data_IF_987801192776
#
_entry.id   IF_987801192776
#
_cell.length_a   1.000
_cell.length_b   1.000
_cell.length_c   1.000
_cell.angle_alpha   90.00
_cell.angle_beta   90.00
_cell.angle_gamma   90.00
#
_symmetry.space_group_name_H-M   'P 1'
#
loop_
_entity.id
_entity.type
_entity.pdbx_description
1 polymer ?
#
# COMPACT_ATOMS: atom_id res chain seq x y z
N UNK A 1 -20.20 7.12 -42.32
CA UNK A 1 -20.33 7.94 -41.33
C UNK A 1 -20.86 7.53 -40.09
N UNK A 2 -20.34 5.87 -39.69
CA UNK A 2 -20.91 5.83 -38.39
C UNK A 2 -20.71 6.37 -37.20
N UNK A 3 -21.52 6.13 -36.37
CA UNK A 3 -21.28 7.09 -35.37
C UNK A 3 -20.91 5.89 -34.36
N UNK A 4 -19.67 5.15 -34.03
CA UNK A 4 -19.27 4.53 -32.82
C UNK A 4 -20.04 4.86 -31.38
N UNK A 5 -21.32 4.32 -31.20
CA UNK A 5 -21.81 4.77 -30.11
C UNK A 5 -21.31 3.54 -28.57
N UNK A 6 -20.44 3.93 -27.94
CA UNK A 6 -18.99 3.40 -27.10
C UNK A 6 -20.05 2.95 -25.94
N UNK A 7 -20.75 2.33 -25.92
CA UNK A 7 -22.05 2.03 -24.90
C UNK A 7 -20.71 1.60 -23.51
N UNK A 8 -20.76 2.77 -22.76
CA UNK A 8 -19.51 3.27 -21.58
C UNK A 8 -19.88 2.38 -20.10
N UNK A 9 -20.54 1.07 -20.21
CA UNK A 9 -20.56 -0.06 -19.10
C UNK A 9 -19.75 -0.71 -18.71
N UNK A 10 -17.95 -0.84 -19.10
CA UNK A 10 -17.13 -1.61 -19.41
C UNK A 10 -16.30 -1.51 -17.62
N UNK A 11 -16.86 -0.73 -16.95
CA UNK A 11 -15.56 -0.27 -15.84
C UNK A 11 -15.29 -0.89 -15.02
N UNK A 12 -15.96 -1.98 -14.28
CA UNK A 12 -15.35 -2.81 -13.45
C UNK A 12 -15.77 -4.33 -13.46
N UNK A 13 -14.97 -5.16 -12.99
CA UNK A 13 -14.82 -6.56 -13.90
C UNK A 13 -16.11 -7.23 -12.76
N UNK A 14 -16.10 -8.06 -13.18
CA UNK A 14 -17.47 -9.52 -13.63
C UNK A 14 -17.34 -10.41 -12.35
N UNK A 15 -17.83 -10.78 -11.63
CA UNK A 15 -18.13 -11.79 -10.24
C UNK A 15 -18.75 -12.85 -11.34
N UNK A 16 -18.51 -14.18 -11.20
CA UNK A 16 -18.80 -15.02 -11.94
C UNK A 16 -18.77 -15.87 -10.74
N UNK A 17 -20.74 -15.98 -10.27
CA UNK A 17 -21.10 -17.18 -9.42
C UNK A 17 -21.12 -18.51 -10.44
N UNK A 18 -20.91 -19.41 -9.51
CA UNK A 18 -20.51 -20.69 -9.80
C UNK A 18 -21.75 -21.50 -10.38
N UNK A 19 -22.86 -21.10 -10.57
CA UNK A 19 -24.11 -21.89 -10.49
C UNK A 19 -25.43 -21.08 -11.08
N UNK A 20 -25.42 -19.83 -12.02
CA UNK A 20 -26.50 -19.48 -12.42
C UNK A 20 -26.42 -18.93 -14.01
N UNK A 21 -27.58 -19.20 -14.77
CA UNK A 21 -27.57 -18.88 -15.85
C UNK A 21 -28.10 -17.28 -16.07
N UNK A 22 -27.60 -16.16 -15.10
CA UNK A 22 -28.07 -15.08 -14.83
C UNK A 22 -27.40 -13.75 -15.80
N UNK A 23 -27.81 -12.88 -16.16
CA UNK A 23 -26.78 -12.29 -17.26
C UNK A 23 -25.90 -11.30 -15.83
N UNK A 24 -24.44 -11.54 -16.75
CA UNK A 24 -23.06 -10.85 -16.08
C UNK A 24 -23.48 -9.48 -15.69
N UNK A 25 -23.41 -9.30 -14.54
CA UNK A 25 -23.90 -8.18 -13.80
C UNK A 25 -22.30 -7.34 -13.60
N UNK A 26 -21.92 -6.36 -14.27
CA UNK A 26 -20.59 -5.62 -14.04
C UNK A 26 -20.70 -5.28 -12.10
N UNK A 27 -19.46 -4.66 -11.93
CA UNK A 27 -19.48 -3.86 -10.34
C UNK A 27 -20.16 -2.79 -10.97
N UNK A 28 -19.83 -1.89 -11.87
CA UNK A 28 -20.49 -0.88 -11.74
C UNK A 28 -21.88 -0.91 -12.25
N UNK A 29 -22.83 -1.87 -12.81
CA UNK A 29 -23.96 -1.86 -12.83
C UNK A 29 -24.60 -2.56 -11.68
N UNK A 30 -23.70 -3.13 -10.76
CA UNK A 30 -24.24 -3.71 -9.04
C UNK A 30 -24.27 -3.07 -8.09
N UNK A 31 -23.41 -1.97 -8.62
CA UNK A 31 -23.21 -0.59 -7.38
C UNK A 31 -23.76 0.95 -8.19
N UNK A 32 -24.54 0.94 -9.35
CA UNK A 32 -25.12 1.94 -10.18
C UNK A 32 -25.62 3.01 -9.35
N UNK A 33 -26.25 2.30 -8.41
CA UNK A 33 -27.11 3.23 -7.17
C UNK A 33 -26.35 4.45 -6.53
N UNK A 34 -24.77 4.21 -6.53
CA UNK A 34 -24.10 4.78 -5.89
C UNK A 34 -22.64 5.30 -6.43
N UNK A 35 -22.74 6.22 -7.75
CA UNK A 35 -21.69 6.42 -8.51
C UNK A 35 -20.30 7.46 -7.41
N UNK A 36 -21.32 8.10 -6.20
CA UNK A 36 -20.03 8.84 -6.00
C UNK A 36 -18.44 8.49 -5.07
N UNK A 37 -19.09 6.61 -4.40
CA UNK A 37 -17.56 6.08 -4.16
C UNK A 37 -16.75 5.42 -5.23
N UNK A 38 -17.59 5.20 -6.54
CA UNK A 38 -17.02 4.38 -7.31
C UNK A 38 -16.02 5.36 -8.22
N UNK A 39 -16.80 6.92 -8.22
CA UNK A 39 -16.03 7.96 -8.85
C UNK A 39 -14.63 8.58 -7.80
N UNK A 40 -15.28 8.39 -6.70
CA UNK A 40 -13.83 8.82 -5.36
C UNK A 40 -12.63 7.60 -5.57
N UNK A 41 -13.19 6.55 -5.58
CA UNK A 41 -12.02 5.62 -5.57
C UNK A 41 -11.11 5.79 -6.95
N UNK A 42 -12.08 5.67 -7.91
CA UNK A 42 -11.11 5.85 -9.21
C UNK A 42 -10.34 6.84 -9.44
N UNK A 43 -10.66 8.11 -8.87
CA UNK A 43 -9.92 9.57 -8.84
C UNK A 43 -8.28 8.84 -7.47
N UNK A 44 -8.93 8.17 -6.57
CA UNK A 44 -7.93 8.14 -6.21
C UNK A 44 -6.23 6.85 -6.75
N UNK A 45 -7.33 5.87 -7.49
CA UNK A 45 -6.42 5.03 -8.49
C UNK A 45 -5.54 5.95 -9.64
N UNK A 46 -6.50 6.79 -10.16
CA UNK A 46 -5.35 7.87 -11.08
C UNK A 46 -4.67 8.32 -10.45
N UNK A 47 -4.82 9.05 -8.89
CA UNK A 47 -3.89 9.52 -8.50
C UNK A 47 -2.46 8.84 -7.98
N UNK A 48 -3.09 7.54 -7.79
CA UNK A 48 -1.70 6.69 -7.68
C UNK A 48 -1.00 5.95 -8.76
N UNK A 49 -1.70 6.52 -9.94
CA UNK A 49 -0.89 6.40 -11.35
C UNK A 49 0.11 7.49 -11.83
N UNK A 50 -0.47 8.16 -11.38
CA UNK A 50 0.54 9.80 -12.20
C UNK A 50 1.08 10.58 -10.69
N UNK A 51 1.00 10.18 -9.40
CA UNK A 51 1.81 10.60 -8.57
C UNK A 51 2.76 9.35 -8.30
N UNK A 52 1.83 8.33 -7.98
CA UNK A 52 2.46 6.74 -7.42
C UNK A 52 3.72 5.85 -8.15
N UNK A 53 3.42 6.37 -9.64
CA UNK A 53 4.50 5.34 -10.46
C UNK A 53 5.77 6.25 -10.05
N UNK A 54 5.62 7.56 -10.19
CA UNK A 54 6.89 8.15 -10.48
C UNK A 54 7.62 8.65 -8.84
N UNK A 55 6.80 8.59 -7.81
CA UNK A 55 7.16 8.47 -6.37
C UNK A 55 8.17 7.40 -6.08
N UNK A 56 7.44 6.19 -6.34
CA UNK A 56 8.16 4.67 -6.23
C UNK A 56 8.96 4.53 -6.91
N UNK A 57 9.34 4.96 -8.45
CA UNK A 57 10.55 4.93 -9.64
C UNK A 57 11.43 5.75 -8.83
N UNK A 58 11.12 6.84 -8.66
CA UNK A 58 11.96 7.95 -7.80
C UNK A 58 12.47 7.20 -6.39
N UNK A 59 12.11 6.66 -5.11
CA UNK A 59 12.34 5.59 -4.13
C UNK A 59 13.52 4.27 -4.96
N UNK A 60 12.84 3.57 -5.54
CA UNK A 60 14.19 3.10 -5.84
C UNK A 60 15.26 3.44 -7.21
N UNK A 61 14.98 4.36 -7.90
CA UNK A 61 16.30 4.40 -8.52
C UNK A 61 17.38 5.48 -7.32
N UNK A 62 16.93 6.34 -6.38
CA UNK A 62 18.01 6.72 -5.04
C UNK A 62 18.22 5.35 -3.97
N UNK A 63 17.20 4.62 -3.93
CA UNK A 63 18.05 3.12 -3.36
C UNK A 63 18.88 3.22 -3.61
N UNK A 64 18.87 2.65 -5.02
CA UNK A 64 20.33 1.94 -5.90
C UNK A 64 21.17 2.79 -6.36
N UNK A 65 20.86 4.33 -6.43
CA UNK A 65 22.33 5.00 -6.75
C UNK A 65 22.84 5.20 -5.18
N UNK A 66 22.50 5.14 -3.92
CA UNK A 66 23.17 5.37 -2.83
C UNK A 66 22.92 4.19 -2.36
N UNK A 67 23.52 2.75 -2.51
CA UNK A 67 23.36 1.48 -2.57
C UNK A 67 25.02 1.38 -1.22
N UNK A 68 25.62 2.57 -1.43
CA UNK A 68 27.08 2.73 -0.59
C UNK A 68 26.74 3.34 1.14
N UNK A 69 25.51 4.28 0.89
CA UNK A 69 25.39 4.55 2.38
C UNK A 69 23.64 4.06 2.22
N UNK A 70 23.22 3.29 2.16
CA UNK A 70 21.38 2.73 2.64
C UNK A 70 21.46 2.43 3.53
N UNK A 71 20.11 2.63 4.07
CA UNK A 71 19.38 2.73 5.83
C UNK A 71 19.89 0.62 5.46
N UNK A 72 19.47 0.42 6.80
CA UNK A 72 19.18 -0.73 6.92
C UNK A 72 17.64 -0.90 6.63
N UNK A 73 16.83 -0.83 6.77
CA UNK A 73 15.34 -0.42 6.04
C UNK A 73 15.14 -0.40 4.79
N UNK A 74 15.74 0.28 3.78
CA UNK A 74 16.04 -0.06 2.79
C UNK A 74 15.49 -0.61 1.88
N UNK A 75 15.81 -2.46 1.87
CA UNK A 75 15.30 -3.52 1.56
C UNK A 75 13.85 -3.62 1.31
N UNK A 76 13.63 -3.34 3.00
CA UNK A 76 11.68 -3.71 2.87
C UNK A 76 11.26 -1.99 2.03
N UNK A 77 11.80 -1.22 2.38
CA UNK A 77 11.01 -0.24 1.24
C UNK A 77 11.48 -0.23 -0.22
N UNK A 78 12.43 -0.77 -0.73
CA UNK A 78 12.67 -1.11 -2.02
C UNK A 78 11.46 -1.93 -2.28
N UNK A 79 11.30 -3.14 -1.94
CA UNK A 79 10.17 -4.70 -1.72
C UNK A 79 9.06 -3.72 -1.87
N UNK A 80 8.82 -3.02 -1.02
CA UNK A 80 7.27 -2.33 -0.91
C UNK A 80 6.88 -1.02 -2.62
N UNK A 81 8.16 -0.63 -2.34
CA UNK A 81 7.71 0.18 -4.02
C UNK A 81 7.82 -0.38 -4.99
N UNK A 82 8.60 -1.77 -5.23
CA UNK A 82 8.42 -2.86 -6.88
C UNK A 82 6.88 -3.30 -6.34
N UNK A 83 5.88 -3.30 -4.92
CA UNK A 83 4.83 -3.95 -5.00
C UNK A 83 3.89 -2.68 -5.44
N UNK A 84 4.22 -1.31 -4.98
CA UNK A 84 3.48 -0.34 -5.05
C UNK A 84 3.12 0.10 -6.73
N UNK A 85 4.48 0.14 -7.34
CA UNK A 85 4.87 0.33 -8.83
C UNK A 85 3.80 -0.83 -9.71
N UNK A 86 3.85 -2.03 -9.12
CA UNK A 86 3.06 -2.92 -9.95
C UNK A 86 1.64 -2.88 -9.88
N UNK A 87 0.94 -2.81 -8.37
CA UNK A 87 -0.21 -2.26 -8.43
C UNK A 87 -0.48 -1.13 -8.95
N UNK A 88 0.46 0.42 -8.92
CA UNK A 88 -0.40 0.77 -9.76
C UNK A 88 -0.06 1.16 -11.44
N UNK A 89 0.14 0.24 -11.75
CA UNK A 89 -0.20 -0.30 -13.31
C UNK A 89 -0.82 -0.87 -13.55
N UNK A 90 -1.80 -1.72 -12.36
CA UNK A 90 -3.13 -2.71 -12.73
C UNK A 90 -4.14 -1.41 -13.60
N UNK A 91 -4.00 -0.40 -13.10
CA UNK A 91 -5.65 0.18 -13.83
C UNK A 91 -5.49 0.65 -15.42
N UNK A 92 -3.98 1.50 -15.31
CA UNK A 92 -3.86 1.33 -17.18
C UNK A 92 -3.98 -0.17 -17.77
N UNK A 93 -3.66 -0.89 -17.12
CA UNK A 93 -3.72 -2.63 -17.97
C UNK A 93 -5.50 -3.38 -17.74
N UNK A 94 -5.90 -2.61 -16.87
CA UNK A 94 -7.50 -3.00 -16.96
C UNK A 94 -8.17 -2.05 -18.10
N UNK A 95 -7.65 -0.45 -18.38
CA UNK A 95 -8.27 0.16 -19.33
C UNK A 95 -7.96 -0.19 -20.85
N UNK A 96 -6.50 -0.92 -20.72
CA UNK A 96 -6.14 -1.58 -22.49
C UNK A 96 -6.98 -2.56 -23.04
N UNK A 97 -7.41 -3.68 -21.38
CA UNK A 97 -7.88 -4.42 -21.73
C UNK A 97 -9.43 -4.34 -22.29
N UNK A 98 -10.16 -3.18 -21.70
CA UNK A 98 -10.97 -2.94 -21.84
C UNK A 98 -11.67 -2.41 -23.56
N UNK A 99 -10.83 -1.64 -23.74
CA UNK A 99 -10.10 -1.06 -25.19
C UNK A 99 -10.38 -2.04 -26.20
N UNK A 100 -8.99 -2.77 -25.77
CA UNK A 100 -8.17 -3.42 -27.00
C UNK A 100 -8.48 -5.09 -27.05
N UNK A 101 -8.52 -5.97 -25.84
CA UNK A 101 -8.44 -6.98 -25.36
C UNK A 101 -9.97 -8.26 -25.48
N UNK A 102 -10.95 -7.26 -25.48
CA UNK A 102 -12.48 -8.03 -25.42
C UNK A 102 -12.29 -8.87 -24.52
N UNK A 103 -12.25 -8.91 -23.11
CA UNK A 103 -12.42 -9.51 -22.02
C UNK A 103 -12.11 -11.24 -22.01
N UNK A 104 -10.84 -11.30 -22.02
CA UNK A 104 -10.62 -12.46 -22.15
C UNK A 104 -10.65 -13.07 -20.70
N UNK A 105 -10.79 -14.07 -20.41
CA UNK A 105 -11.01 -14.81 -19.11
C UNK A 105 -9.60 -15.14 -18.29
N UNK A 106 -8.11 -14.86 -18.84
CA UNK A 106 -6.89 -14.89 -18.87
C UNK A 106 -6.89 -13.65 -17.95
N UNK A 107 -7.11 -12.42 -18.35
CA UNK A 107 -6.53 -10.87 -17.98
C UNK A 107 -7.41 -10.74 -16.28
N UNK A 108 -8.69 -11.54 -16.28
CA UNK A 108 -9.36 -11.37 -14.68
C UNK A 108 -8.47 -12.08 -13.84
N UNK A 109 -7.81 -13.44 -13.95
CA UNK A 109 -6.67 -14.07 -13.17
C UNK A 109 -5.70 -12.96 -12.75
N UNK A 110 -4.98 -12.09 -13.87
CA UNK A 110 -3.92 -11.49 -13.73
C UNK A 110 -4.22 -10.38 -12.56
N UNK A 111 -5.44 -9.73 -13.16
CA UNK A 111 -5.87 -8.64 -12.17
C UNK A 111 -5.87 -8.98 -10.50
N UNK A 112 -6.39 -10.30 -10.49
CA UNK A 112 -7.09 -10.98 -9.09
C UNK A 112 -5.96 -11.13 -8.23
N UNK A 113 -4.76 -11.81 -8.98
CA UNK A 113 -3.45 -12.28 -8.12
C UNK A 113 -2.78 -10.90 -7.98
N UNK A 114 -2.58 -9.38 -8.69
CA UNK A 114 -1.76 -8.16 -8.48
C UNK A 114 -3.08 -7.86 -7.76
N UNK A 115 -4.13 -7.95 -7.52
CA UNK A 115 -4.62 -6.93 -6.21
C UNK A 115 -4.45 -7.92 -4.80
N UNK A 116 -4.39 -9.47 -5.45
CA UNK A 116 -3.94 -9.84 -3.34
C UNK A 116 -2.90 -9.51 -3.37
N UNK A 117 -1.38 -9.31 -4.04
CA UNK A 117 -0.12 -8.80 -3.97
C UNK A 117 -0.52 -7.86 -3.21
N UNK A 118 -1.03 -6.73 -3.70
CA UNK A 118 -1.37 -5.43 -2.88
C UNK A 118 -2.26 -5.30 -1.91
N UNK A 119 -3.31 -6.24 -1.44
CA UNK A 119 -3.65 -6.89 0.09
C UNK A 119 -2.68 -6.73 0.87
N UNK A 120 -1.61 -7.39 0.78
CA UNK A 120 -0.71 -8.22 1.69
C UNK A 120 0.79 -7.12 2.01
N UNK A 121 1.11 -6.31 1.00
CA UNK A 121 1.54 -5.22 1.51
C UNK A 121 1.48 -4.29 2.67
N UNK A 122 0.79 -4.31 3.47
CA UNK A 122 0.90 -4.22 4.81
C UNK A 122 2.06 -4.94 5.77
N UNK A 123 2.28 -6.08 5.12
CA UNK A 123 3.19 -7.36 5.94
C UNK A 123 4.62 -6.52 5.66
N UNK A 124 5.30 -5.39 4.58
CA UNK A 124 6.62 -4.77 4.29
C UNK A 124 6.52 -3.44 5.36
N UNK A 125 5.58 -3.07 5.30
CA UNK A 125 5.31 -2.01 6.32
C UNK A 125 5.03 -2.25 7.83
N UNK A 126 5.04 -3.33 8.15
CA UNK A 126 5.23 -3.71 9.10
C UNK A 126 6.65 -4.11 9.39
N UNK A 127 7.22 -4.93 8.39
CA UNK A 127 8.73 -5.54 8.77
C UNK A 127 9.37 -3.63 8.76
N UNK A 128 9.07 -2.65 7.88
CA UNK A 128 10.13 -1.51 8.21
C UNK A 128 9.36 -1.20 9.85
N UNK A 129 8.24 -0.72 10.30
CA UNK A 129 8.07 -0.69 12.04
C UNK A 129 8.86 -1.43 12.46
N UNK A 130 9.01 -2.61 12.15
CA UNK A 130 9.80 -3.63 13.35
C UNK A 130 11.50 -3.30 13.47
N UNK A 131 11.74 -2.97 11.98
CA UNK A 131 13.32 -2.61 11.89
C UNK A 131 13.52 -1.20 12.28
N UNK A 132 12.72 -0.33 12.71
CA UNK A 132 12.72 0.91 13.25
C UNK A 132 12.69 0.92 14.71
N UNK A 133 11.49 -0.13 14.83
CA UNK A 133 11.23 -0.60 16.64
C UNK A 133 12.91 -0.71 17.31
N UNK A 134 13.53 -1.84 16.13
CA UNK A 134 14.63 -2.54 16.69
C UNK A 134 15.82 -1.59 16.80
N UNK A 135 16.48 -0.63 16.17
CA UNK A 135 16.92 0.80 15.65
C UNK A 135 16.76 1.35 16.79
N UNK A 136 15.93 2.03 17.46
CA UNK A 136 15.36 3.11 18.60
C UNK A 136 14.81 2.20 19.87
N UNK A 137 14.35 0.85 19.97
CA UNK A 137 13.86 0.42 21.47
C UNK A 137 15.21 -0.56 21.67
N UNK A 138 16.05 -1.24 20.89
CA UNK A 138 16.93 -2.00 21.11
C UNK A 138 17.74 -1.62 20.30
N UNK A 139 18.80 -0.91 20.28
CA UNK A 139 19.87 -0.33 19.65
C UNK A 139 21.11 -1.39 19.96
N UNK A 140 21.71 -1.84 20.87
CA UNK A 140 22.63 -2.88 21.40
C UNK A 140 22.56 -4.38 20.28
N UNK A 141 21.18 -4.75 20.38
CA UNK A 141 20.75 -5.95 19.26
C UNK A 141 20.58 -5.44 17.96
N UNK A 142 20.00 -4.25 17.24
CA UNK A 142 20.22 -3.76 16.47
C UNK A 142 21.35 -3.82 15.68
N UNK A 143 22.26 -3.38 16.40
CA UNK A 143 23.86 -3.52 16.31
C UNK A 143 24.69 -4.68 16.20
N UNK A 144 24.49 -5.80 16.50
CA UNK A 144 24.80 -7.07 16.49
C UNK A 144 23.83 -7.75 15.63
N UNK A 145 22.59 -7.17 15.10
CA UNK A 145 21.96 -7.43 14.09
C UNK A 145 22.38 -7.11 12.47
N UNK A 146 23.62 -6.25 12.21
CA UNK A 146 23.84 -5.21 11.58
C UNK A 146 23.58 -6.43 10.10
N UNK A 147 23.88 -7.44 10.15
CA UNK A 147 24.20 -8.31 8.58
C UNK A 147 23.26 -8.40 7.89
N UNK A 148 22.89 -8.24 6.64
CA UNK A 148 22.06 -8.07 5.75
C UNK A 148 21.16 -9.21 5.30
N UNK A 149 21.59 -10.18 5.88
CA UNK A 149 21.28 -11.54 5.30
C UNK A 149 19.85 -11.88 6.18
N UNK A 150 19.53 -11.14 7.17
CA UNK A 150 18.18 -11.62 8.28
C UNK A 150 17.14 -10.87 7.96
N UNK A 151 17.46 -9.17 7.24
CA UNK A 151 16.44 -8.78 6.35
C UNK A 151 16.67 -9.31 5.24
N UNK A 152 17.13 -9.79 4.36
CA UNK A 152 16.65 -10.51 3.20
C UNK A 152 16.06 -12.24 3.32
N UNK A 153 16.42 -12.62 4.78
CA UNK A 153 15.24 -13.56 4.65
C UNK A 153 13.95 -13.36 5.45
N UNK A 154 13.95 -12.47 6.00
CA UNK A 154 12.57 -12.07 6.24
C UNK A 154 11.45 -11.25 5.46
N UNK A 155 12.38 -10.75 4.35
CA UNK A 155 11.97 -10.01 2.87
C UNK A 155 11.62 -11.37 1.76
N UNK A 156 12.15 -12.54 1.60
CA UNK A 156 12.11 -13.35 1.18
C UNK A 156 10.04 -14.53 1.67
N UNK A 157 10.93 -14.53 3.13
CA UNK A 157 9.93 -14.78 3.92
C UNK A 157 8.32 -13.66 3.87
N UNK A 158 7.93 -12.85 3.57
CA UNK A 158 7.13 -11.81 3.40
C UNK A 158 6.60 -12.15 1.96
N UNK A 159 7.94 -12.10 1.04
CA UNK A 159 6.87 -12.61 -0.32
C UNK A 159 6.61 -13.57 -0.75
N UNK A 160 7.01 -14.95 -0.01
CA UNK A 160 6.22 -15.89 -0.01
C UNK A 160 5.12 -16.31 0.70
N UNK A 161 4.63 -15.46 2.29
CA UNK A 161 3.52 -15.14 2.29
C UNK A 161 2.53 -14.28 1.21
N UNK A 162 3.57 -13.12 0.74
CA UNK A 162 2.15 -12.48 -0.48
C UNK A 162 2.23 -13.23 -1.39
N UNK A 163 2.59 -14.07 -1.91
CA UNK A 163 2.46 -14.73 -3.23
C UNK A 163 1.49 -15.77 -3.03
N UNK A 164 1.92 -16.80 -2.04
CA UNK A 164 0.68 -17.42 -1.64
C UNK A 164 -0.38 -17.25 -1.69
N UNK A 165 -0.78 -15.98 -0.49
CA UNK A 165 -2.15 -14.88 -0.86
C UNK A 165 -2.32 -14.86 -1.58
N UNK A 166 -1.75 -14.29 -2.78
CA UNK A 166 -2.19 -13.63 -4.18
C UNK A 166 -2.78 -14.98 -4.77
N UNK A 167 -1.87 -15.93 -4.93
CA UNK A 167 -2.26 -17.05 -5.63
C UNK A 167 -3.51 -18.02 -5.14
N UNK A 168 -3.86 -17.95 -3.85
CA UNK A 168 -4.67 -18.12 -3.07
C UNK A 168 -6.26 -17.58 -3.58
N UNK A 169 -5.75 -16.31 -3.86
CA UNK A 169 -7.24 -14.80 -3.88
C UNK A 169 -7.01 -15.47 -5.34
N UNK A 170 -6.07 -15.69 -6.11
CA UNK A 170 -6.79 -15.51 -7.98
C UNK A 170 -6.93 -17.40 -8.20
N UNK A 171 -6.73 -17.87 -6.97
CA UNK A 171 -7.74 -19.61 -7.71
C UNK A 171 -9.04 -19.36 -6.90
N UNK A 172 -9.43 -18.91 -6.48
CA UNK A 172 -10.88 -18.26 -6.28
C UNK A 172 -11.26 -19.46 -5.47
N UNK A 173 -11.29 -20.20 -5.15
CA UNK A 173 -11.66 -21.88 -4.11
C UNK A 173 -11.75 -21.94 -3.10
N UNK A 174 -10.97 -20.81 -2.35
CA UNK A 174 -10.98 -20.72 -0.79
C UNK A 174 -12.54 -20.18 -0.70
N UNK A 175 -12.56 -21.12 0.64
CA UNK A 175 -14.45 -20.37 1.49
C UNK A 175 -13.97 -19.25 2.78
N UNK A 176 -14.44 -18.60 2.89
CA UNK A 176 -14.05 -17.01 4.05
C UNK A 176 -12.62 -16.54 3.72
N UNK A 177 -12.12 -16.28 2.32
CA UNK A 177 -11.09 -15.72 2.33
C UNK A 177 -10.99 -14.44 2.49
N UNK A 178 -12.07 -13.29 2.70
CA UNK A 178 -12.27 -12.20 3.23
C UNK A 178 -11.89 -12.59 4.90
N UNK A 179 -12.19 -13.33 5.19
CA UNK A 179 -11.44 -13.71 6.92
C UNK A 179 -10.50 -13.81 7.01
N UNK A 180 -9.21 -14.36 6.04
CA UNK A 180 -7.96 -14.40 6.18
C UNK A 180 -7.33 -12.88 6.26
N UNK A 181 -7.81 -12.05 4.97
CA UNK A 181 -7.52 -10.83 5.06
C UNK A 181 -7.98 -10.17 5.98
N UNK A 182 -9.44 -10.14 6.74
CA UNK A 182 -9.25 -9.73 7.81
C UNK A 182 -8.42 -9.92 9.36
N UNK A 183 -8.29 -10.93 9.20
CA UNK A 183 -6.71 -11.49 10.32
C UNK A 183 -5.95 -10.55 9.80
N UNK A 184 -5.23 -10.60 8.70
CA UNK A 184 -4.03 -10.29 8.56
C UNK A 184 -4.03 -9.19 8.40
N UNK A 185 -4.72 -8.25 8.51
CA UNK A 185 -4.92 -6.36 8.17
C UNK A 185 -4.99 -5.94 9.59
N UNK A 186 -5.84 -6.62 10.66
CA UNK A 186 -5.98 -6.44 11.79
C UNK A 186 -4.49 -6.67 12.42
N UNK A 187 -3.81 -8.20 12.45
CA UNK A 187 -2.37 -7.93 12.72
C UNK A 187 -1.44 -6.89 12.72
N UNK A 188 -1.16 -6.67 11.01
CA UNK A 188 -0.75 -6.32 10.56
C UNK A 188 -1.08 -4.47 10.99
N UNK A 189 -2.24 -3.99 11.53
CA UNK A 189 -2.10 -2.54 11.81
C UNK A 189 -1.78 -2.79 13.35
N UNK A 190 -2.79 -3.93 14.43
CA UNK A 190 -1.92 -3.51 15.40
C UNK A 190 -0.65 -3.69 15.84
N UNK A 191 -0.10 -4.88 15.24
CA UNK A 191 1.57 -4.50 15.10
C UNK A 191 2.11 -3.31 14.77
N UNK A 192 1.93 -2.48 13.93
CA UNK A 192 2.25 -1.33 13.05
C UNK A 192 1.84 -0.03 14.42
N UNK A 193 0.73 -0.28 15.04
CA UNK A 193 0.82 0.97 16.23
C UNK A 193 2.00 0.55 16.64
N UNK A 194 1.71 -0.56 17.28
CA UNK A 194 2.98 -0.61 18.82
C UNK A 194 3.79 -0.78 18.21
N UNK A 195 4.90 -0.79 17.33
CA UNK A 195 5.91 -0.30 17.17
C UNK A 195 5.91 1.02 17.26
N UNK A 196 4.94 1.57 15.90
CA UNK A 196 5.23 3.05 16.14
C UNK A 196 4.67 4.21 17.81
N UNK A 197 3.94 3.52 18.77
CA UNK A 197 3.77 4.29 20.36
C UNK A 197 4.95 3.30 20.38
N UNK A 198 5.49 2.38 20.74
CA UNK A 198 6.83 2.36 21.68
C UNK A 198 7.84 2.90 21.05
N UNK A 199 8.21 3.30 19.89
CA UNK A 199 9.29 3.97 19.30
C UNK A 199 8.92 5.67 20.27
N UNK A 200 7.74 6.08 19.82
CA UNK A 200 7.38 7.78 20.18
C UNK A 200 7.47 7.48 21.93
N UNK A 201 7.08 6.43 22.82
CA UNK A 201 7.39 6.39 24.18
C UNK A 201 9.05 6.36 24.33
N UNK A 202 9.59 6.02 23.73
CA UNK A 202 11.42 5.92 24.03
C UNK A 202 11.91 7.26 23.83
N UNK A 203 11.30 7.90 22.48
CA UNK A 203 11.65 9.07 21.93
C UNK A 203 11.08 10.30 23.06
N UNK A 204 10.22 9.82 23.70
CA UNK A 204 9.42 10.80 24.83
C UNK A 204 10.69 10.78 26.25
N UNK A 205 10.94 9.54 26.64
CA UNK A 205 11.06 8.73 28.32
C UNK A 205 13.18 9.57 28.12
N UNK A 206 13.65 9.77 27.32
CA UNK A 206 14.97 10.50 27.33
C UNK A 206 15.29 11.78 27.99
N UNK A 207 14.78 11.96 28.58
CA UNK A 207 14.92 13.29 29.72
C UNK A 207 15.00 13.15 31.20
N UNK A 208 15.74 12.75 32.43
CA UNK A 208 15.42 13.51 33.54
C UNK A 208 16.54 14.83 32.89
N UNK A 209 15.77 16.26 33.50
CA UNK A 209 16.74 17.18 33.81
C UNK A 209 16.83 18.52 33.04
N UNK A 210 15.95 18.19 32.10
CA UNK A 210 15.56 19.88 30.74
C UNK A 210 14.75 19.56 30.02
N UNK A 211 13.76 20.73 29.99
CA UNK A 211 12.22 20.67 29.54
C UNK A 211 12.79 20.41 27.53
N UNK A 212 13.38 20.85 27.27
CA UNK A 212 13.44 20.93 25.46
C UNK A 212 14.35 19.71 24.97
N UNK A 213 13.74 18.94 24.18
CA UNK A 213 14.00 17.60 23.38
C UNK A 213 15.11 18.33 22.14
N UNK A 214 16.35 17.20 22.01
CA UNK A 214 17.39 17.98 21.33
C UNK A 214 16.60 17.62 19.91
N UNK A 215 16.85 18.73 18.90
CA UNK A 215 16.62 19.33 17.61
C UNK A 215 16.47 17.36 16.70
N UNK A 216 17.52 17.34 16.90
CA UNK A 216 17.43 15.60 16.05
C UNK A 216 16.60 14.76 16.63
N UNK A 217 16.30 14.70 17.96
CA UNK A 217 15.25 13.51 18.49
C UNK A 217 13.74 14.23 17.98
N UNK A 218 13.43 15.59 18.10
CA UNK A 218 12.59 16.19 17.98
C UNK A 218 12.07 15.70 16.48
N UNK A 219 12.78 16.24 15.18
CA UNK A 219 12.89 15.47 14.42
C UNK A 219 12.13 14.40 13.59
N UNK A 220 13.10 13.37 14.26
CA UNK A 220 12.16 11.90 14.56
C UNK A 220 11.16 11.70 14.78
N UNK A 221 10.91 12.09 16.17
CA UNK A 221 9.44 12.00 17.14
C UNK A 221 8.23 12.79 16.39
N UNK A 222 8.90 13.88 15.64
CA UNK A 222 7.19 14.48 14.27
C UNK A 222 7.17 13.42 13.07
N UNK A 223 8.57 12.95 12.69
CA UNK A 223 8.94 11.81 11.48
C UNK A 223 7.69 10.73 11.88
N UNK A 224 7.93 10.28 13.05
CA UNK A 224 7.33 9.13 14.04
C UNK A 224 6.08 8.86 13.93
N UNK A 225 5.35 10.66 14.49
CA UNK A 225 3.88 10.75 14.43
C UNK A 225 3.43 11.05 13.34
N UNK A 226 4.21 11.31 12.07
CA UNK A 226 3.47 11.71 10.95
C UNK A 226 3.29 9.92 10.38
N UNK A 227 4.15 9.08 10.65
CA UNK A 227 3.63 7.73 9.66
C UNK A 227 2.84 7.39 10.76
N UNK A 228 2.50 7.55 11.75
CA UNK A 228 1.58 6.62 12.72
C UNK A 228 0.21 7.46 12.31
N UNK A 229 0.00 8.52 11.97
CA UNK A 229 -1.01 9.07 11.32
C UNK A 229 -1.55 8.99 10.02
N UNK A 230 -0.40 8.59 9.78
CA UNK A 230 -0.34 8.05 7.76
C UNK A 230 -1.12 6.51 7.84
N UNK A 231 -0.61 6.15 8.97
CA UNK A 231 -0.98 4.53 9.18
C UNK A 231 -2.35 4.23 9.70
N UNK A 232 -2.81 5.35 10.48
CA UNK A 232 -4.41 5.04 10.93
C UNK A 232 -5.13 6.02 10.39
N UNK A 233 -5.16 6.90 9.48
CA UNK A 233 -5.60 7.49 8.59
C UNK A 233 -5.78 6.32 7.09
N UNK A 234 -5.01 5.28 6.80
CA UNK A 234 -5.27 4.34 5.34
C UNK A 234 -5.79 3.34 5.96
N UNK A 235 -5.06 2.38 6.79
CA UNK A 235 -6.04 1.25 7.96
C UNK A 235 -6.71 1.06 8.91
N UNK A 236 -7.04 2.59 9.27
CA UNK A 236 -7.83 2.31 10.13
C UNK A 236 -9.63 1.48 10.05
N UNK A 237 -10.13 2.34 8.65
CA UNK A 237 -11.27 1.63 7.91
C UNK A 237 -11.33 0.52 7.61
N UNK A 238 -10.88 -0.31 7.08
CA UNK A 238 -10.79 -1.54 6.67
C UNK A 238 -10.96 -2.47 8.50
N UNK A 239 -9.76 -2.07 9.34
CA UNK A 239 -9.84 -3.06 10.31
C UNK A 239 -10.69 -2.36 11.43
N UNK A 240 -11.71 -1.84 11.29
CA UNK A 240 -12.81 -0.73 12.34
C UNK A 240 -14.13 -1.67 11.64
N UNK A 241 -14.38 -1.70 10.05
CA UNK A 241 -15.64 -2.85 9.49
C UNK A 241 -15.57 -4.17 8.99
N UNK A 242 -14.23 -3.97 8.85
CA UNK A 242 -14.53 -5.52 8.30
C UNK A 242 -14.70 -6.88 8.92
N UNK A 243 -14.09 -6.82 10.33
CA UNK A 243 -14.85 -7.28 11.55
C UNK A 243 -16.43 -7.86 11.69
N UNK A 244 -17.18 -6.36 11.09
CA UNK A 244 -18.53 -6.48 11.62
C UNK A 244 -18.86 -6.73 10.11
N UNK A 245 -18.75 -7.29 8.93
CA UNK A 245 -19.19 -7.47 7.86
C UNK A 245 -20.40 -8.27 7.55
N UNK A 246 -20.94 -9.17 8.18
CA UNK A 246 -22.09 -9.53 8.98
C UNK A 246 -23.14 -8.62 9.30
N UNK A 247 -22.86 -7.50 9.85
CA UNK A 247 -24.05 -6.77 10.47
C UNK A 247 -24.49 -5.53 9.36
N UNK A 248 -23.98 -5.43 8.02
CA UNK A 248 -24.11 -4.91 7.23
C UNK A 248 -24.93 -5.85 5.74
N UNK A 249 -25.58 -4.73 5.01
CA UNK A 249 -26.37 -5.64 3.52
C UNK A 249 -25.53 -6.08 2.99
N UNK A 250 -25.22 -6.97 1.96
CA UNK A 250 -24.40 -7.13 1.04
C UNK A 250 -23.55 -5.95 0.33
N UNK A 251 -25.11 -5.33 -0.43
CA UNK A 251 -24.70 -4.30 -1.26
C UNK A 251 -24.19 -2.97 -0.22
N UNK A 252 -24.40 -2.52 0.68
CA UNK A 252 -23.40 -1.70 1.54
C UNK A 252 -21.94 -1.77 1.67
N UNK A 253 -21.80 -3.54 2.25
CA UNK A 253 -20.54 -3.87 2.49
C UNK A 253 -19.72 -3.59 0.87
N UNK A 254 -20.48 -4.16 -0.18
CA UNK A 254 -19.87 -4.23 -1.54
C UNK A 254 -19.56 -2.68 -1.90
N UNK A 255 -20.80 -2.07 -1.93
CA UNK A 255 -20.90 -1.04 -2.91
C UNK A 255 -19.79 0.54 -2.52
N UNK A 256 -20.19 0.12 -1.11
CA UNK A 256 -19.85 1.29 -0.15
C UNK A 256 -18.66 1.04 0.79
N UNK A 257 -18.85 0.47 1.94
CA UNK A 257 -17.27 -0.06 2.86
C UNK A 257 -16.56 -0.86 2.45
N UNK A 258 -16.37 -1.75 1.75
CA UNK A 258 -14.92 -2.12 0.21
C UNK A 258 -14.32 -0.91 -0.56
N UNK A 259 -14.80 -0.09 -1.38
CA UNK A 259 -14.48 0.56 -1.96
C UNK A 259 -13.77 1.75 -1.27
N UNK A 260 -14.27 1.94 -0.08
CA UNK A 260 -13.80 3.43 0.55
C UNK A 260 -12.71 2.65 1.87
N UNK A 261 -12.83 1.20 1.96
CA UNK A 261 -11.86 1.04 2.88
C UNK A 261 -10.41 0.65 1.89
N UNK A 262 -10.52 0.13 1.21
CA UNK A 262 -9.48 -0.42 -0.25
C UNK A 262 -9.15 1.24 -1.06
N UNK A 263 -9.95 1.86 -1.21
CA UNK A 263 -9.48 3.33 -1.59
C UNK A 263 -8.21 3.96 -0.94
N UNK A 264 -8.93 3.81 0.38
CA UNK A 264 -7.96 4.90 1.40
C UNK A 264 -6.56 3.96 1.70
N UNK A 265 -6.66 2.92 1.46
CA UNK A 265 -5.61 1.43 1.80
C UNK A 265 -4.55 1.75 0.91
N UNK A 266 -5.06 1.44 -0.39
CA UNK A 266 -4.56 1.82 -1.75
C UNK A 266 -3.83 3.13 -2.25
N UNK A 267 -4.17 4.33 -1.34
CA UNK A 267 -3.80 5.58 -1.24
C UNK A 267 -2.50 6.06 -0.76
N UNK A 268 -2.07 4.54 0.18
CA UNK A 268 -0.91 4.55 0.85
C UNK A 268 0.28 4.16 0.27
N UNK A 269 0.11 3.72 -1.38
CA UNK A 269 1.02 3.66 -2.30
C UNK A 269 1.52 4.87 -2.47
N UNK A 270 1.04 6.03 -2.90
CA UNK A 270 1.31 7.54 -2.90
C UNK A 270 2.20 8.30 -1.82
N UNK A 271 1.44 8.34 -0.33
CA UNK A 271 1.62 9.03 0.67
C UNK A 271 3.19 8.75 1.20
N UNK A 272 3.23 7.01 1.37
CA UNK A 272 4.67 6.84 1.90
C UNK A 272 5.78 7.03 0.56
N UNK A 273 5.76 6.93 -0.33
CA UNK A 273 7.02 7.18 -1.15
C UNK A 273 7.44 8.56 -1.16
N UNK A 274 6.35 9.67 -1.24
CA UNK A 274 6.49 10.89 -1.32
C UNK A 274 6.96 11.28 0.27
N UNK A 275 6.43 10.83 1.34
CA UNK A 275 6.65 11.24 2.68
C UNK A 275 8.28 10.64 2.69
N UNK A 276 9.00 9.38 2.06
CA UNK A 276 9.89 9.15 1.98
C UNK A 276 11.15 10.42 1.26
N UNK A 277 10.64 10.24 -0.05
CA UNK A 277 11.38 11.70 -0.67
C UNK A 277 11.36 12.78 -0.23
N UNK A 278 10.31 13.28 0.37
CA UNK A 278 10.36 14.63 1.22
C UNK A 278 11.61 14.37 2.52
N UNK A 279 11.73 13.67 3.07
CA UNK A 279 13.11 13.36 3.84
C UNK A 279 14.74 13.28 3.07
N UNK A 280 14.64 12.72 2.54
CA UNK A 280 15.87 12.24 1.35
C UNK A 280 16.21 13.47 0.78
N UNK A 281 15.15 14.69 0.41
CA UNK A 281 15.35 15.82 -0.94
C UNK A 281 15.32 15.17 -1.72
N UNK A 282 14.32 16.00 -2.57
CA UNK A 282 13.98 15.87 -3.72
C UNK A 282 15.35 15.85 -4.73
N UNK A 283 16.10 15.22 -5.62
CA UNK A 283 17.02 15.01 -6.42
C UNK A 283 16.90 16.45 -7.46
N UNK A 284 15.71 17.11 -7.42
CA UNK A 284 15.44 18.16 -8.59
C UNK A 284 15.32 19.64 -7.64
N UNK A 285 15.98 19.27 -6.62
CA UNK A 285 16.57 20.71 -6.11
C UNK A 285 17.98 21.23 -6.95
N UNK A 286 17.82 21.96 -8.06
CA UNK A 286 18.42 22.10 -9.26
C UNK A 286 19.82 23.35 -8.42
N UNK A 287 20.65 22.57 -8.89
CA UNK A 287 22.02 23.10 -8.76
C UNK A 287 21.82 24.36 -9.62
N UNK A 288 20.91 25.21 -9.27
CA UNK A 288 21.01 26.78 -9.93
C UNK A 288 22.03 27.77 -9.16
N UNK A 289 22.96 27.80 -7.67
CA UNK A 289 23.35 28.70 -7.34
C UNK A 289 24.69 28.64 -7.34
N UNK A 290 25.53 27.27 -7.45
CA UNK A 290 26.77 27.33 -7.54
C UNK A 290 27.52 27.38 -8.85
N UNK A 291 27.74 27.90 -10.00
CA UNK A 291 28.22 27.99 -10.91
C UNK A 291 28.56 29.94 -11.65
N UNK A 292 28.88 30.90 -11.08
CA UNK A 292 29.39 31.97 -11.33
C UNK A 292 30.10 32.48 -10.21
N UNK A 293 31.39 32.11 -9.88
CA UNK A 293 32.76 33.18 -9.24
C UNK A 293 33.92 31.78 -9.48
N UNK A 294 34.59 32.12 -11.02
CA UNK A 294 35.95 32.20 -11.24
C UNK A 294 36.16 32.41 -12.51
#
# INVERSE_FOLDING_TARGET
MEVFYINSSLLFISHRPLNSTAVEKTVYESCRNMPAVLIWYLSLQFTNMFLGIPANVTVLWLIHKNKRDSSTSDIFILHLAVLDVLFCLIPPLELVNLVFLTTTTSTWYVLRFFYGIKDSSPLFLSCICLDRYMAVVHPIIFTKLKDRLHRAVLAIVVWLIILVYAAAKCAGNIVNFDKVFTVMILGAFAFMVYCNVAILWVLRQSRPGGDAMHPVKKKAFKMVLIILAIIVFNYFPPVALFPFKEYFSPDVFRCYIHYIAFGLMDFSSTIQPVLYLSKEGLPWSINCSQRSNT
#
